data_IF_740005617684
#
_entry.id   IF_740005617684
#
_cell.length_a   1.000
_cell.length_b   1.000
_cell.length_c   1.000
_cell.angle_alpha   90.00
_cell.angle_beta   90.00
_cell.angle_gamma   90.00
#
_symmetry.space_group_name_H-M   'P 1'
#
loop_
_entity.id
_entity.type
_entity.pdbx_description
1 polymer ?
#
# COMPACT_ATOMS: atom_id res chain seq x y z
N UNK A 1 38.36 -40.43 24.59
CA UNK A 1 38.39 -39.49 24.88
C UNK A 1 38.19 -38.67 23.63
N UNK A 2 37.00 -38.07 22.43
CA UNK A 2 37.99 -37.91 21.11
C UNK A 2 36.34 -36.11 21.30
N UNK A 3 37.28 -34.93 21.44
CA UNK A 3 36.46 -33.83 21.31
C UNK A 3 35.86 -33.32 19.57
N UNK A 4 34.93 -33.21 18.95
CA UNK A 4 34.35 -33.02 17.78
C UNK A 4 34.15 -31.01 18.12
N UNK A 5 35.22 -30.63 17.56
CA UNK A 5 34.97 -29.42 17.03
C UNK A 5 34.15 -28.78 16.42
N UNK A 6 33.01 -27.65 15.60
CA UNK A 6 32.56 -26.68 14.98
C UNK A 6 31.95 -27.74 14.16
N UNK A 7 31.22 -27.06 13.63
CA UNK A 7 30.29 -25.94 12.71
C UNK A 7 29.02 -25.77 12.56
N UNK A 8 28.95 -23.82 12.85
CA UNK A 8 27.90 -23.58 12.87
C UNK A 8 27.67 -22.74 11.46
N UNK A 9 26.94 -22.90 10.52
CA UNK A 9 26.77 -22.34 9.53
C UNK A 9 26.44 -21.32 9.53
N UNK A 10 26.52 -19.99 9.82
CA UNK A 10 25.74 -18.82 9.53
C UNK A 10 25.48 -18.58 8.10
N UNK A 11 24.35 -18.93 7.92
CA UNK A 11 23.60 -17.97 7.04
C UNK A 11 23.46 -16.93 6.59
N UNK A 12 23.98 -16.22 6.52
CA UNK A 12 24.44 -14.71 5.95
C UNK A 12 23.41 -14.34 5.03
N UNK A 13 21.43 -14.31 5.64
CA UNK A 13 20.72 -13.70 4.21
C UNK A 13 21.58 -12.28 4.02
N UNK A 14 21.80 -12.69 2.58
CA UNK A 14 22.04 -11.40 1.88
C UNK A 14 20.50 -10.62 1.67
N UNK A 15 20.35 -9.75 2.69
CA UNK A 15 18.89 -9.20 2.24
C UNK A 15 19.18 -7.93 1.14
N UNK A 16 19.07 -7.96 -0.20
CA UNK A 16 19.24 -7.32 -1.00
C UNK A 16 18.02 -6.22 -0.35
N UNK A 17 18.78 -4.66 -0.68
CA UNK A 17 18.00 -3.58 -0.93
C UNK A 17 16.65 -3.59 -1.21
N UNK A 18 16.13 -4.69 -0.85
CA UNK A 18 13.84 -4.71 -0.94
C UNK A 18 13.90 -3.77 -0.03
N UNK A 19 13.45 -2.70 -0.55
CA UNK A 19 12.43 -1.35 0.13
C UNK A 19 11.43 -2.24 0.77
N UNK A 20 11.53 -2.05 2.39
CA UNK A 20 10.55 -2.57 3.44
C UNK A 20 9.03 -2.84 3.11
N UNK A 21 8.32 -3.64 2.78
CA UNK A 21 7.23 -3.55 2.51
C UNK A 21 6.48 -2.91 3.49
N UNK A 22 5.52 -1.99 3.34
CA UNK A 22 4.52 -0.86 4.03
C UNK A 22 3.55 -1.55 5.02
N UNK A 23 3.16 -1.94 5.76
CA UNK A 23 2.04 -2.86 7.00
C UNK A 23 1.59 -1.35 7.43
N UNK A 24 0.18 -1.55 7.04
CA UNK A 24 -0.63 -0.55 7.70
C UNK A 24 -1.73 -0.93 8.59
N UNK A 25 -2.41 -0.97 9.36
CA UNK A 25 -3.82 -1.59 10.50
C UNK A 25 -4.56 -0.54 10.15
N UNK A 26 -5.85 -1.37 10.01
CA UNK A 26 -7.37 -0.19 9.92
C UNK A 26 -7.46 0.23 10.61
N UNK A 27 -7.78 1.66 10.47
CA UNK A 27 -8.72 2.72 11.79
C UNK A 27 -9.86 2.10 12.08
N UNK A 28 -10.45 1.59 12.87
CA UNK A 28 -11.93 0.94 13.04
C UNK A 28 -12.46 2.46 13.45
N UNK A 29 -13.68 2.10 13.11
CA UNK A 29 -14.93 3.33 13.75
C UNK A 29 -15.86 2.88 14.46
N UNK A 30 -16.46 3.56 15.42
CA UNK A 30 -17.58 3.25 15.88
C UNK A 30 -19.17 3.01 14.87
N UNK A 31 -19.18 1.33 14.75
CA UNK A 31 -20.61 1.34 13.93
C UNK A 31 -19.95 1.73 11.91
N UNK A 32 -19.30 1.23 12.08
CA UNK A 32 -18.43 0.81 10.91
C UNK A 32 -18.60 -0.30 10.41
N UNK A 33 -18.61 -0.70 9.30
CA UNK A 33 -18.70 -1.62 8.90
C UNK A 33 -17.95 -2.96 9.13
N UNK A 34 -16.46 -2.29 8.66
CA UNK A 34 -15.60 -3.11 9.26
C UNK A 34 -14.51 -3.26 11.03
N UNK A 35 -14.54 -4.25 11.40
CA UNK A 35 -13.94 -4.59 13.02
C UNK A 35 -12.43 -4.41 12.49
N UNK A 36 -11.91 -4.69 11.53
CA UNK A 36 -10.36 -4.89 11.46
C UNK A 36 -10.24 -5.09 9.92
N UNK A 37 -8.81 -4.31 10.20
CA UNK A 37 -8.53 -4.66 8.51
C UNK A 37 -6.61 -4.47 8.64
N UNK A 38 -6.15 -4.69 6.98
CA UNK A 38 -4.80 -5.02 7.31
C UNK A 38 -4.52 -4.47 5.69
N UNK A 39 -3.29 -4.04 5.01
CA UNK A 39 -3.21 -3.48 4.01
C UNK A 39 -1.29 -3.31 3.89
N UNK A 40 -0.57 -4.56 3.24
CA UNK A 40 0.63 -4.46 2.95
C UNK A 40 0.79 -4.14 1.66
N UNK A 41 1.79 -3.35 1.52
CA UNK A 41 1.95 -2.94 -0.21
C UNK A 41 3.77 -2.68 0.10
N UNK A 42 4.19 -2.68 -0.93
CA UNK A 42 5.12 -2.42 -1.40
C UNK A 42 5.06 -1.50 -3.19
N UNK A 43 5.89 -0.97 -3.31
CA UNK A 43 5.90 -0.11 -4.57
C UNK A 43 7.14 -0.40 -6.04
N UNK A 44 7.32 -1.90 -5.72
CA UNK A 44 7.88 -1.72 -6.84
C UNK A 44 7.52 -3.40 -7.75
N UNK A 45 6.31 -4.28 -7.06
CA UNK A 45 6.23 -5.08 -8.12
C UNK A 45 4.80 -5.70 -7.56
N UNK A 46 4.50 -5.49 -6.34
CA UNK A 46 3.26 -5.93 -6.34
C UNK A 46 2.80 -7.41 -5.90
N UNK A 47 3.78 -8.06 -6.40
CA UNK A 47 3.33 -9.52 -5.75
C UNK A 47 3.02 -10.23 -4.54
N UNK A 48 3.61 -9.35 -3.53
CA UNK A 48 3.08 -9.79 -2.11
C UNK A 48 2.45 -8.84 -1.55
N UNK A 49 1.68 -7.86 -2.57
CA UNK A 49 1.10 -6.92 -1.98
C UNK A 49 -0.44 -7.57 -1.44
N UNK A 50 -1.10 -7.49 -0.48
CA UNK A 50 -2.35 -8.15 0.05
C UNK A 50 -2.92 -7.16 0.82
N UNK A 51 -4.09 -6.99 0.98
CA UNK A 51 -5.95 -6.26 1.35
C UNK A 51 -6.45 -6.83 2.00
N UNK A 52 -6.55 -7.09 3.56
CA UNK A 52 -7.65 -8.18 4.16
C UNK A 52 -8.76 -6.60 5.06
N UNK A 53 -9.99 -7.60 4.79
CA UNK A 53 -10.75 -6.79 5.41
C UNK A 53 -11.85 -7.56 6.32
N UNK A 54 -12.30 -7.37 7.44
CA UNK A 54 -12.85 -8.33 8.43
C UNK A 54 -14.35 -7.71 8.92
N UNK A 55 -15.04 -7.62 7.91
CA UNK A 55 -16.67 -7.61 8.78
C UNK A 55 -17.37 -8.80 9.97
N UNK A 56 -18.15 -8.61 10.64
CA UNK A 56 -18.97 -9.39 11.57
C UNK A 56 -18.76 -11.14 11.52
N UNK A 57 -18.60 -11.48 10.02
CA UNK A 57 -19.34 -12.86 9.95
C UNK A 57 -17.98 -12.72 8.51
N UNK A 58 -17.43 -12.29 7.79
CA UNK A 58 -16.86 -12.22 6.69
C UNK A 58 -15.65 -11.40 6.74
N UNK A 59 -14.74 -12.12 5.98
CA UNK A 59 -12.95 -11.78 5.73
C UNK A 59 -12.88 -11.93 4.17
N UNK A 60 -13.05 -10.80 3.87
CA UNK A 60 -12.16 -10.47 2.25
C UNK A 60 -10.88 -10.06 2.56
N UNK A 61 -10.48 -11.00 0.91
CA UNK A 61 -8.56 -10.47 0.71
C UNK A 61 -8.76 -10.52 -0.60
N UNK A 62 -7.75 -9.26 -0.65
CA UNK A 62 -6.96 -9.56 -2.28
C UNK A 62 -5.47 -9.30 -2.41
N UNK A 63 -5.14 -10.19 -2.94
CA UNK A 63 -3.27 -10.20 -3.37
C UNK A 63 -3.48 -9.79 -4.84
N UNK A 64 -1.57 -9.38 -4.33
CA UNK A 64 -1.09 -9.45 -5.80
C UNK A 64 -1.61 -7.75 -6.65
N UNK A 65 -2.33 -6.91 -6.27
CA UNK A 65 -2.41 -5.69 -6.95
C UNK A 65 -1.29 -4.78 -6.88
N UNK A 66 -1.28 -4.20 -7.86
CA UNK A 66 -0.06 -2.87 -7.76
C UNK A 66 -0.50 -1.93 -7.19
N UNK A 67 0.67 -0.83 -7.15
CA UNK A 67 0.47 0.65 -6.12
C UNK A 67 0.51 1.49 -7.51
N UNK A 68 -0.48 2.14 -7.83
CA UNK A 68 0.00 3.01 -8.85
C UNK A 68 0.22 3.99 -8.51
N UNK A 69 0.91 5.34 -8.95
CA UNK A 69 1.99 6.25 -8.85
C UNK A 69 1.67 7.49 -9.69
N UNK A 70 0.24 8.51 -9.66
CA UNK A 70 -0.02 9.62 -10.10
C UNK A 70 0.80 10.70 -9.99
N UNK A 71 1.53 11.16 -10.91
CA UNK A 71 1.55 12.86 -10.78
C UNK A 71 1.70 13.79 -12.25
N UNK A 72 1.17 14.61 -11.96
CA UNK A 72 0.70 15.53 -12.94
C UNK A 72 2.52 16.61 -13.23
N UNK A 73 3.11 16.26 -14.05
CA UNK A 73 4.62 16.50 -14.51
C UNK A 73 3.93 17.90 -15.11
N UNK A 74 3.31 17.76 -15.95
CA UNK A 74 2.59 19.35 -16.66
C UNK A 74 2.00 20.54 -15.75
N UNK A 75 1.18 20.64 -14.80
CA UNK A 75 1.12 20.93 -13.98
C UNK A 75 2.52 21.80 -12.90
N UNK A 76 3.04 20.73 -12.78
CA UNK A 76 4.05 20.54 -11.66
C UNK A 76 5.29 21.62 -12.51
N UNK A 77 5.51 21.29 -13.47
CA UNK A 77 6.11 22.15 -14.78
C UNK A 77 5.72 23.71 -14.91
N UNK A 78 4.46 24.18 -14.70
CA UNK A 78 4.03 25.31 -15.04
C UNK A 78 4.24 26.04 -13.73
N UNK A 79 4.02 25.42 -12.42
CA UNK A 79 4.25 25.84 -11.17
C UNK A 79 5.38 25.81 -10.55
N UNK A 80 6.52 25.71 -10.79
CA UNK A 80 7.50 25.07 -10.19
C UNK A 80 9.20 25.58 -11.70
N UNK A 81 8.83 25.66 -13.13
CA UNK A 81 10.39 25.51 -14.08
C UNK A 81 10.40 27.10 -13.45
N UNK A 82 10.16 28.03 -13.67
CA UNK A 82 10.36 29.56 -13.39
C UNK A 82 10.36 30.07 -12.00
N UNK A 83 9.31 29.28 -11.12
CA UNK A 83 9.52 30.39 -9.73
C UNK A 83 10.54 29.83 -9.05
N UNK A 84 10.54 28.06 -8.86
CA UNK A 84 11.48 27.42 -7.99
C UNK A 84 12.26 26.53 -8.99
N UNK A 85 13.20 26.85 -9.87
CA UNK A 85 13.76 25.95 -10.89
C UNK A 85 14.41 24.62 -9.95
N UNK A 86 15.18 25.41 -8.44
CA UNK A 86 15.59 24.00 -7.85
C UNK A 86 14.75 22.76 -7.46
N UNK A 87 13.74 23.35 -7.22
CA UNK A 87 12.40 22.48 -6.55
C UNK A 87 12.20 21.46 -7.90
N UNK A 88 11.77 22.45 -9.25
CA UNK A 88 11.80 21.76 -10.64
C UNK A 88 12.79 20.35 -10.54
N UNK A 89 14.05 21.15 -10.25
CA UNK A 89 15.13 19.60 -10.94
C UNK A 89 14.67 18.79 -10.08
N UNK A 90 14.49 18.72 -8.38
CA UNK A 90 14.46 17.53 -7.83
C UNK A 90 12.84 16.90 -8.17
N UNK A 91 11.95 17.35 -8.69
CA UNK A 91 10.82 16.85 -8.92
C UNK A 91 11.24 16.14 -9.98
N UNK A 92 11.55 16.91 -10.92
CA UNK A 92 12.61 15.39 -12.32
C UNK A 92 12.96 14.54 -12.20
N UNK A 93 14.28 15.03 -10.83
CA UNK A 93 15.27 13.78 -10.72
C UNK A 93 14.52 12.29 -10.00
N UNK A 94 13.44 12.88 -9.29
CA UNK A 94 12.32 12.19 -8.33
C UNK A 94 13.26 11.93 -7.29
N UNK A 95 13.83 13.04 -6.73
CA UNK A 95 14.51 13.52 -5.44
C UNK A 95 13.50 14.33 -4.49
N UNK A 96 12.10 15.05 -5.17
CA UNK A 96 11.28 15.20 -4.57
C UNK A 96 9.92 14.58 -5.17
N UNK A 97 9.31 13.69 -4.06
CA UNK A 97 8.24 13.05 -4.46
C UNK A 97 6.74 13.42 -3.40
N UNK A 98 7.00 14.78 -2.54
CA UNK A 98 5.94 15.23 -2.18
C UNK A 98 4.80 15.60 -2.80
N UNK A 99 4.36 15.35 -4.17
CA UNK A 99 3.24 15.44 -5.11
C UNK A 99 2.94 14.53 -5.53
N UNK A 100 3.65 13.67 -5.05
CA UNK A 100 3.12 11.89 -5.59
C UNK A 100 1.92 11.41 -4.72
N UNK A 101 0.72 11.34 -5.48
CA UNK A 101 -0.34 10.53 -5.20
C UNK A 101 -0.49 9.25 -5.77
N UNK A 102 -0.12 8.34 -5.31
CA UNK A 102 -0.32 6.62 -4.03
C UNK A 102 -2.25 6.49 -5.01
N UNK A 103 -2.33 5.21 -5.75
CA UNK A 103 -3.68 4.45 -5.58
C UNK A 103 -3.35 3.17 -5.99
N UNK A 104 -4.69 2.48 -4.98
CA UNK A 104 -4.78 0.83 -5.15
C UNK A 104 -6.53 0.77 -5.80
N UNK A 105 -6.15 0.06 -6.74
CA UNK A 105 -7.78 -0.30 -7.36
C UNK A 105 -7.71 -2.02 -7.30
N UNK A 106 -8.32 -2.34 -6.17
CA UNK A 106 -8.37 -3.49 -6.15
C UNK A 106 -9.58 -4.89 -6.02
N UNK A 107 -9.72 -5.82 -6.22
CA UNK A 107 -11.02 -6.64 -5.56
C UNK A 107 -10.74 -7.56 -4.62
N UNK A 108 -11.40 -7.45 -3.60
CA UNK A 108 -11.13 -8.44 -2.28
C UNK A 108 -12.48 -9.34 -2.17
N UNK A 109 -11.79 -10.16 -1.80
CA UNK A 109 -12.84 -11.71 -2.27
C UNK A 109 -13.05 -12.45 -0.86
N UNK A 110 -14.44 -12.97 -0.67
CA UNK A 110 -14.18 -13.53 1.17
C UNK A 110 -14.75 -15.24 0.32
N UNK A 111 -14.18 -16.10 1.25
CA UNK A 111 -14.44 -17.49 0.62
C UNK A 111 -15.50 -17.97 0.50
N UNK A 112 -16.75 -17.26 0.72
CA UNK A 112 -18.14 -17.70 -0.13
C UNK A 112 -18.29 -16.96 -1.77
N UNK A 113 -17.11 -16.62 -1.84
CA UNK A 113 -17.56 -15.93 -3.20
C UNK A 113 -18.26 -14.56 -3.23
N UNK A 114 -17.97 -13.51 -2.25
CA UNK A 114 -18.75 -12.21 -2.76
C UNK A 114 -17.37 -11.51 -2.35
N UNK A 115 -17.56 -10.63 -3.23
CA UNK A 115 -16.47 -9.58 -3.55
C UNK A 115 -16.68 -7.83 -3.07
N UNK A 116 -15.49 -6.90 -3.02
CA UNK A 116 -15.85 -6.27 -2.76
C UNK A 116 -14.33 -5.22 -3.73
N UNK A 117 -15.27 -4.45 -4.26
CA UNK A 117 -13.79 -3.37 -5.23
C UNK A 117 -13.66 -2.25 -4.20
N UNK A 118 -12.26 -2.20 -4.40
CA UNK A 118 -11.56 -1.23 -2.90
C UNK A 118 -10.67 -0.34 -4.11
N UNK A 119 -11.03 1.11 -3.45
CA UNK A 119 -10.25 1.98 -3.75
C UNK A 119 -9.43 2.62 -3.11
N UNK A 120 -8.57 2.93 -2.90
CA UNK A 120 -7.38 3.43 -1.93
C UNK A 120 -6.33 4.33 -2.77
N UNK A 121 -6.73 6.10 -2.04
CA UNK A 121 -5.48 6.97 -1.88
C UNK A 121 -4.73 7.72 -1.07
N UNK A 122 -3.43 7.53 -1.37
CA UNK A 122 -2.93 8.54 -0.51
C UNK A 122 -1.57 9.23 -0.79
N UNK A 123 -1.15 10.11 -0.15
CA UNK A 123 0.24 11.41 -0.87
C UNK A 123 1.23 10.34 0.02
N UNK A 124 2.52 11.09 -0.56
CA UNK A 124 3.62 10.51 0.38
C UNK A 124 3.80 11.28 1.53
N UNK A 125 3.91 9.98 2.53
CA UNK A 125 3.79 10.33 3.97
C UNK A 125 2.53 10.49 4.96
N UNK A 126 1.37 9.92 3.79
CA UNK A 126 0.26 9.79 4.33
C UNK A 126 -0.67 8.55 4.64
N UNK A 127 -1.38 7.99 5.03
CA UNK A 127 -1.92 6.54 5.36
C UNK A 127 -2.37 6.80 4.17
N UNK A 128 -3.14 5.13 3.39
CA UNK A 128 -4.16 4.84 2.75
C UNK A 128 -4.98 5.30 3.18
N UNK A 129 -6.33 5.77 2.45
CA UNK A 129 -7.73 5.71 2.73
C UNK A 129 -8.58 5.70 1.42
N UNK A 130 -9.73 5.35 1.97
CA UNK A 130 -10.53 5.17 0.61
C UNK A 130 -12.10 4.52 0.87
N UNK A 131 -12.38 3.67 -0.13
CA UNK A 131 -14.00 3.15 -0.21
C UNK A 131 -13.64 1.01 -0.53
N UNK A 132 -14.30 1.04 -0.12
CA UNK A 132 -14.79 -0.07 -0.47
C UNK A 132 -15.93 -0.79 -0.71
N UNK A 133 -16.63 -1.12 -2.01
CA UNK A 133 -18.19 -1.40 -2.42
C UNK A 133 -18.88 -2.58 -2.80
N UNK A 134 -19.37 -2.99 -2.23
CA UNK A 134 -20.06 -4.29 -2.60
C UNK A 134 -20.96 -4.35 -3.95
N UNK A 135 -21.23 -5.21 -4.55
CA UNK A 135 -21.56 -5.80 -6.06
C UNK A 135 -23.21 -4.66 -6.03
N UNK A 136 -23.87 -4.52 -4.95
CA UNK A 136 -24.90 -3.75 -4.74
C UNK A 136 -24.87 -2.31 -4.66
N UNK A 137 -23.01 -1.93 -5.17
CA UNK A 137 -22.92 -0.53 -5.19
C UNK A 137 -22.94 0.45 -3.80
N UNK A 138 -23.21 -0.21 -2.64
CA UNK A 138 -22.43 0.00 -0.98
C UNK A 138 -21.45 0.36 -0.95
N UNK A 139 -21.44 1.38 -0.72
CA UNK A 139 -20.15 1.99 -0.31
C UNK A 139 -19.55 1.70 1.20
N UNK A 140 -18.44 1.03 1.81
CA UNK A 140 -17.94 1.24 2.96
C UNK A 140 -16.30 2.03 3.01
N UNK A 141 -16.25 3.05 3.92
CA UNK A 141 -15.49 3.80 4.16
C UNK A 141 -14.15 3.00 4.71
N UNK A 142 -13.13 3.38 4.13
CA UNK A 142 -11.69 2.53 4.62
C UNK A 142 -10.35 3.70 5.06
N UNK A 143 -10.05 3.54 6.14
CA UNK A 143 -8.87 4.15 6.08
C UNK A 143 -7.55 3.53 7.54
N UNK A 144 -6.66 3.47 6.95
CA UNK A 144 -5.24 2.98 7.72
C UNK A 144 -4.43 3.82 8.19
N UNK A 145 -3.43 3.19 9.31
CA UNK A 145 -2.37 3.85 10.02
C UNK A 145 -1.47 2.83 9.70
#
# INVERSE_FOLDING_TARGET
MRTFFLSMLAVSWLAGCANPAHVHQMVSKDGGAFAAGELIHDHDRGKDNHLVLEMSNRRYEAHGFTVERHTHLGELHKRYYLSNPKRWERIFSGLDTSHVTYCIETAARSADGHELSCSLIWKFGNTPAGFCTDQAGTAFPVGFE
#
